data_IF_109900959496
#
_entry.id   IF_109900959496
#
_cell.length_a   1.000
_cell.length_b   1.000
_cell.length_c   1.000
_cell.angle_alpha   90.00
_cell.angle_beta   90.00
_cell.angle_gamma   90.00
#
_symmetry.space_group_name_H-M   'P 1'
#
loop_
_entity.id
_entity.type
_entity.pdbx_description
1 polymer ?
#
# COMPACT_ATOMS: atom_id res chain seq x y z
N UNK A 1 19.64 9.13 12.03
CA UNK A 1 18.67 10.37 12.30
C UNK A 1 17.36 9.79 12.51
N UNK A 2 16.78 9.95 13.67
CA UNK A 2 16.02 9.01 14.52
C UNK A 2 14.38 9.40 13.95
N UNK A 3 13.48 8.14 13.46
CA UNK A 3 12.37 8.78 12.87
C UNK A 3 11.60 10.03 13.84
N UNK A 4 11.97 9.97 15.28
CA UNK A 4 11.05 11.15 15.77
C UNK A 4 11.33 12.01 15.53
N UNK A 5 12.49 12.83 15.37
CA UNK A 5 13.08 13.63 14.95
C UNK A 5 12.30 14.44 13.99
N UNK A 6 12.00 13.26 12.73
CA UNK A 6 11.38 13.84 11.47
C UNK A 6 10.10 13.91 11.99
N UNK A 7 9.61 13.36 12.30
CA UNK A 7 8.20 13.46 12.87
C UNK A 7 7.58 14.73 13.16
N UNK A 8 8.42 15.20 14.08
CA UNK A 8 8.58 16.21 15.59
C UNK A 8 8.67 17.78 14.56
N UNK A 9 9.35 17.59 13.32
CA UNK A 9 9.76 18.94 12.64
C UNK A 9 8.72 19.02 11.50
N UNK A 10 7.94 17.75 11.07
CA UNK A 10 7.02 17.97 10.47
C UNK A 10 5.72 18.24 10.78
N UNK A 11 5.27 18.22 12.18
CA UNK A 11 4.32 18.71 12.93
C UNK A 11 4.98 20.34 12.87
N UNK A 12 5.50 20.89 13.25
CA UNK A 12 6.36 22.30 13.65
C UNK A 12 6.30 22.85 12.16
N UNK A 13 6.48 22.61 10.63
CA UNK A 13 5.99 22.87 9.47
C UNK A 13 4.75 23.21 9.17
N UNK A 14 3.64 21.93 9.84
CA UNK A 14 2.73 22.22 9.54
C UNK A 14 1.88 22.82 10.48
N UNK A 15 2.19 24.05 11.47
CA UNK A 15 1.95 24.66 12.37
C UNK A 15 2.16 25.65 11.69
N UNK A 16 3.26 26.34 10.90
CA UNK A 16 3.28 27.61 10.76
C UNK A 16 2.48 27.94 9.45
N UNK A 17 1.83 27.25 8.56
CA UNK A 17 0.95 27.60 7.73
C UNK A 17 0.00 26.64 7.71
N UNK A 18 -0.77 26.34 8.33
CA UNK A 18 -1.77 25.04 8.57
C UNK A 18 -2.90 25.38 7.49
N UNK A 19 -3.46 26.86 6.92
CA UNK A 19 -4.63 26.79 6.57
C UNK A 19 -4.45 26.03 4.75
N UNK A 20 -3.49 26.88 4.37
CA UNK A 20 -3.09 26.56 2.53
C UNK A 20 -2.64 25.25 2.25
N UNK A 21 -2.03 24.30 3.88
CA UNK A 21 -1.03 23.44 3.40
C UNK A 21 -2.51 22.52 3.70
N UNK A 22 -3.34 22.61 4.34
CA UNK A 22 -4.34 21.61 4.48
C UNK A 22 -5.34 22.00 3.64
N UNK A 23 -5.77 23.39 3.31
CA UNK A 23 -6.65 23.12 1.88
C UNK A 23 -6.21 22.49 0.76
N UNK A 24 -4.87 22.40 0.30
CA UNK A 24 -4.35 21.96 -1.26
C UNK A 24 -4.08 20.47 -0.89
N UNK A 25 -3.95 19.69 0.69
CA UNK A 25 -3.94 18.35 0.76
C UNK A 25 -5.31 17.54 0.57
N UNK A 26 -6.51 18.54 1.29
CA UNK A 26 -8.15 18.40 0.91
C UNK A 26 -8.21 18.33 -0.44
N UNK A 27 -7.97 19.42 -0.84
CA UNK A 27 -8.19 19.77 -2.46
C UNK A 27 -6.87 18.34 -2.92
N UNK A 28 -6.39 17.68 -2.94
CA UNK A 28 -6.08 16.55 -3.76
C UNK A 28 -6.40 15.65 -3.21
N UNK A 29 -7.18 15.53 -2.10
CA UNK A 29 -7.90 13.90 -1.34
C UNK A 29 -8.93 13.93 -2.34
N UNK A 30 -9.82 15.30 -2.30
CA UNK A 30 -11.04 15.40 -2.89
C UNK A 30 -10.83 14.88 -4.75
N UNK A 31 -9.76 14.96 -5.48
CA UNK A 31 -9.07 15.17 -6.95
C UNK A 31 -9.10 13.47 -6.75
N UNK A 32 -7.95 12.89 -6.11
CA UNK A 32 -8.10 11.28 -5.86
C UNK A 32 -9.66 10.64 -5.11
N UNK A 33 -10.26 10.77 -4.65
CA UNK A 33 -11.51 10.36 -4.56
C UNK A 33 -12.02 10.49 -6.08
N UNK A 34 -12.71 11.65 -6.16
CA UNK A 34 -13.17 11.59 -8.04
C UNK A 34 -12.25 11.07 -8.99
N UNK A 35 -11.34 10.66 -8.94
CA UNK A 35 -10.13 9.77 -9.69
C UNK A 35 -10.93 8.30 -9.68
N UNK A 36 -10.91 8.04 -8.38
CA UNK A 36 -11.12 6.85 -8.21
C UNK A 36 -12.90 6.24 -8.51
N UNK A 37 -14.33 7.30 -8.28
CA UNK A 37 -15.26 7.02 -8.38
C UNK A 37 -15.73 7.55 -10.42
N UNK A 38 -15.07 7.72 -10.78
CA UNK A 38 -14.99 7.97 -12.23
C UNK A 38 -14.13 6.88 -12.85
N UNK A 39 -13.17 6.92 -12.08
CA UNK A 39 -12.72 6.10 -12.99
C UNK A 39 -12.86 4.26 -12.56
N UNK A 40 -14.05 4.27 -13.38
CA UNK A 40 -14.27 2.72 -13.07
C UNK A 40 -13.66 1.74 -13.41
N UNK A 41 -12.30 1.97 -14.24
CA UNK A 41 -11.34 0.29 -14.15
C UNK A 41 -10.31 1.14 -13.65
N UNK A 42 -9.42 -0.24 -12.69
CA UNK A 42 -8.57 0.47 -11.76
C UNK A 42 -7.08 0.79 -12.60
N UNK A 43 -7.31 0.30 -13.74
CA UNK A 43 -5.75 0.77 -15.09
C UNK A 43 -5.81 1.88 -15.19
N UNK A 44 -6.99 2.65 -15.11
CA UNK A 44 -6.90 4.16 -15.30
C UNK A 44 -6.94 4.86 -14.09
N UNK A 45 -7.62 4.35 -13.06
CA UNK A 45 -7.56 4.74 -11.75
C UNK A 45 -6.51 4.97 -11.23
N UNK A 46 -5.70 3.71 -10.97
CA UNK A 46 -4.67 3.80 -10.27
C UNK A 46 -3.57 5.11 -10.46
N UNK A 47 -3.09 5.03 -11.94
CA UNK A 47 -1.81 5.80 -12.48
C UNK A 47 -2.49 7.08 -12.04
N UNK A 48 -3.76 8.03 -12.12
CA UNK A 48 -4.18 9.32 -11.51
C UNK A 48 -3.79 9.45 -10.05
N UNK A 49 -4.07 8.51 -9.70
CA UNK A 49 -4.05 8.45 -8.05
C UNK A 49 -2.65 8.82 -7.30
N UNK A 50 -2.01 7.82 -8.04
CA UNK A 50 0.04 7.87 -8.05
C UNK A 50 0.21 9.28 -8.28
N UNK A 51 0.15 9.84 -9.29
CA UNK A 51 0.56 11.22 -9.94
C UNK A 51 0.16 11.97 -8.94
N UNK A 52 -1.17 11.97 -8.43
CA UNK A 52 -1.60 13.10 -7.35
C UNK A 52 -0.82 12.58 -6.20
N UNK A 53 -0.65 11.57 -5.74
CA UNK A 53 0.19 11.41 -4.60
C UNK A 53 1.81 12.08 -4.33
N UNK A 54 2.04 11.76 -6.08
CA UNK A 54 3.24 12.15 -6.00
C UNK A 54 3.54 13.72 -6.08
N UNK A 55 2.52 14.67 -6.08
CA UNK A 55 2.42 16.02 -6.05
C UNK A 55 1.97 16.24 -4.66
N UNK A 56 1.36 15.36 -4.06
CA UNK A 56 1.45 16.09 -2.71
C UNK A 56 2.51 15.54 -1.90
N UNK A 57 3.10 14.77 -1.81
CA UNK A 57 4.67 14.61 -1.49
C UNK A 57 5.96 15.74 -1.91
N UNK A 58 5.44 15.85 -2.85
CA UNK A 58 6.03 17.74 -3.51
C UNK A 58 5.75 19.06 -2.75
N UNK A 59 3.99 18.85 -2.60
CA UNK A 59 3.70 19.95 -1.59
C UNK A 59 3.95 20.12 -0.32
N UNK A 60 4.25 18.56 0.63
CA UNK A 60 4.60 18.94 1.78
C UNK A 60 6.47 18.94 1.84
N UNK A 61 6.88 18.79 0.97
CA UNK A 61 8.32 18.98 0.91
C UNK A 61 8.87 20.66 -0.01
N UNK A 62 7.99 20.99 -0.38
CA UNK A 62 7.96 22.20 -0.71
C UNK A 62 7.46 23.29 0.61
N UNK A 63 6.40 22.90 1.19
CA UNK A 63 6.04 23.07 2.91
C UNK A 63 7.12 23.19 3.28
N UNK A 64 7.71 22.30 3.63
CA UNK A 64 8.96 22.17 5.02
C UNK A 64 10.25 23.30 4.73
N UNK A 65 10.99 23.23 2.77
CA UNK A 65 11.24 24.08 3.16
C UNK A 65 11.13 25.76 2.83
N UNK A 66 9.76 25.68 3.39
CA UNK A 66 9.57 27.20 3.64
C UNK A 66 8.91 27.71 1.96
N UNK A 67 8.91 27.46 0.96
CA UNK A 67 8.81 27.70 -0.17
C UNK A 67 6.89 27.87 -0.92
N UNK A 68 6.75 28.96 -1.33
CA UNK A 68 5.39 29.43 -2.03
C UNK A 68 4.55 28.60 -2.58
N UNK A 69 3.76 27.89 -1.91
CA UNK A 69 2.80 26.94 -1.92
C UNK A 69 1.44 27.19 -3.24
N UNK A 70 1.62 26.91 -4.20
CA UNK A 70 1.00 26.89 -5.29
C UNK A 70 0.09 25.39 -5.87
N UNK A 71 -0.61 25.53 -6.12
CA UNK A 71 -1.72 24.85 -7.03
C UNK A 71 -1.19 23.60 -7.91
N UNK A 72 -0.36 24.10 -8.45
CA UNK A 72 0.72 23.49 -9.63
C UNK A 72 1.29 22.47 -9.63
N UNK A 73 1.77 22.47 -8.00
CA UNK A 73 2.85 21.55 -7.28
C UNK A 73 1.35 19.98 -7.38
N UNK A 74 0.41 20.32 -7.04
CA UNK A 74 -0.01 19.05 -7.07
C UNK A 74 -0.30 18.21 -8.51
N UNK A 75 -0.03 19.01 -9.45
CA UNK A 75 -0.26 18.36 -10.73
C UNK A 75 0.91 18.38 -11.36
N UNK A 76 2.26 18.20 -10.52
CA UNK A 76 3.64 18.16 -10.72
C UNK A 76 4.07 16.48 -11.26
N UNK A 77 3.06 15.55 -11.02
CA UNK A 77 3.64 13.99 -11.75
C UNK A 77 2.67 14.03 -12.85
N UNK A 78 1.90 15.13 -13.45
CA UNK A 78 1.76 14.78 -14.69
C UNK A 78 2.56 15.89 -15.90
N UNK A 79 3.36 16.70 -15.08
CA UNK A 79 4.04 17.54 -15.86
C UNK A 79 5.60 16.77 -15.94
N UNK A 80 6.54 15.76 -15.02
CA UNK A 80 7.44 15.21 -15.54
C UNK A 80 7.42 14.19 -16.22
N UNK A 81 8.14 13.15 -15.98
CA UNK A 81 8.70 12.07 -16.40
C UNK A 81 7.68 10.83 -16.03
N UNK A 82 6.29 11.23 -16.76
CA UNK A 82 5.28 10.22 -15.97
C UNK A 82 5.35 8.81 -15.93
N UNK A 83 6.09 8.48 -17.08
CA UNK A 83 6.48 6.80 -16.79
C UNK A 83 7.47 6.56 -15.54
N UNK A 84 8.43 7.45 -15.62
CA UNK A 84 9.27 7.11 -14.55
C UNK A 84 8.83 6.87 -13.05
N UNK A 85 7.87 8.01 -12.74
CA UNK A 85 7.05 8.17 -11.36
C UNK A 85 6.36 7.09 -11.06
N UNK A 86 5.41 6.70 -12.34
CA UNK A 86 4.51 5.77 -12.15
C UNK A 86 4.96 3.90 -12.31
N UNK A 87 6.27 3.76 -12.93
CA UNK A 87 6.69 2.72 -12.75
C UNK A 87 7.46 2.61 -11.19
N UNK A 88 8.38 3.76 -10.94
CA UNK A 88 8.51 3.38 -9.86
C UNK A 88 7.73 3.64 -8.47
N UNK A 89 6.41 3.99 -8.42
CA UNK A 89 5.86 3.73 -7.46
C UNK A 89 4.97 2.66 -7.58
N UNK A 90 4.49 2.10 -8.68
CA UNK A 90 4.31 0.39 -9.24
C UNK A 90 4.86 -0.36 -9.01
N UNK A 91 6.28 0.02 -8.93
CA UNK A 91 7.18 -1.06 -8.39
C UNK A 91 6.81 -1.49 -6.91
N UNK A 92 6.95 -0.30 -6.03
CA UNK A 92 6.75 -0.31 -4.60
C UNK A 92 5.35 -0.58 -4.22
N UNK A 93 4.25 -0.37 -5.18
CA UNK A 93 2.97 -1.16 -4.42
C UNK A 93 3.24 -2.68 -4.90
N UNK A 94 3.80 -3.13 -5.75
CA UNK A 94 3.86 -4.67 -6.15
C UNK A 94 4.69 -5.09 -5.09
N UNK A 95 5.73 -4.75 -4.74
CA UNK A 95 6.57 -5.42 -3.44
C UNK A 95 5.55 -5.37 -2.40
N UNK A 96 4.97 -4.42 -1.86
CA UNK A 96 4.00 -4.61 -0.57
C UNK A 96 2.75 -5.24 -0.68
N UNK A 97 2.65 -5.64 -1.98
CA UNK A 97 0.99 -6.82 -2.52
C UNK A 97 1.99 -8.00 -2.09
N UNK A 98 3.22 -8.34 -2.96
CA UNK A 98 3.93 -9.60 -2.70
C UNK A 98 3.92 -9.78 -1.02
N UNK A 99 4.53 -9.22 -0.53
CA UNK A 99 4.55 -9.24 1.34
C UNK A 99 3.51 -9.28 1.73
N UNK A 100 2.13 -8.98 1.60
CA UNK A 100 1.47 -8.67 1.99
C UNK A 100 0.76 -10.15 1.51
N UNK A 101 0.40 -10.32 0.69
CA UNK A 101 -0.21 -12.05 -0.06
C UNK A 101 1.01 -12.94 1.12
N UNK A 102 2.08 -13.33 0.95
CA UNK A 102 2.59 -14.19 1.99
C UNK A 102 1.95 -14.88 3.20
N UNK A 103 1.38 -14.10 4.17
CA UNK A 103 0.54 -14.08 4.98
C UNK A 103 -1.04 -15.27 4.81
N UNK A 104 -1.81 -14.60 3.59
CA UNK A 104 -2.69 -15.09 2.93
C UNK A 104 -2.09 -16.66 2.85
N UNK A 105 -1.42 -16.47 1.67
CA UNK A 105 -0.99 -17.74 1.24
C UNK A 105 -0.85 -18.90 2.03
N UNK A 106 -0.03 -18.67 3.55
CA UNK A 106 0.21 -19.67 4.43
C UNK A 106 -1.46 -20.35 5.04
N UNK A 107 -2.23 -19.32 5.42
CA UNK A 107 -3.61 -19.51 5.95
C UNK A 107 -4.28 -20.55 4.93
N UNK A 108 -4.82 -20.16 3.20
CA UNK A 108 -5.17 -21.34 2.44
C UNK A 108 -4.14 -22.52 2.96
N UNK A 109 -2.73 -22.63 2.84
CA UNK A 109 -2.20 -23.99 2.94
C UNK A 109 -2.90 -24.63 4.24
N UNK A 110 -2.20 -23.96 5.40
CA UNK A 110 -3.28 -24.47 6.54
C UNK A 110 -4.59 -24.98 6.52
N UNK A 111 -5.58 -24.09 6.20
CA UNK A 111 -7.07 -25.09 5.89
C UNK A 111 -7.17 -26.10 5.20
N UNK A 112 -6.35 -26.26 3.83
CA UNK A 112 -6.07 -27.45 3.24
C UNK A 112 -5.85 -28.66 4.07
N UNK A 113 -4.94 -28.63 4.69
CA UNK A 113 -4.09 -28.95 5.50
C UNK A 113 -5.23 -29.73 6.92
N UNK A 114 -6.10 -28.70 7.25
CA UNK A 114 -6.51 -29.65 7.85
C UNK A 114 -8.05 -30.30 7.85
N UNK A 115 -8.14 -29.96 6.64
CA UNK A 115 -9.24 -31.11 6.04
C UNK A 115 -8.59 -32.41 5.47
N UNK A 116 -7.72 -32.74 5.12
CA UNK A 116 -6.71 -33.60 5.00
C UNK A 116 -6.65 -34.49 6.17
N UNK A 117 -6.35 -33.71 7.28
CA UNK A 117 -5.40 -34.67 8.96
C UNK A 117 -6.50 -34.91 9.56
N UNK A 118 -8.15 -34.40 9.75
CA UNK A 118 -9.11 -35.22 9.65
C UNK A 118 -8.76 -36.49 9.57
N UNK A 119 -8.52 -37.00 8.57
CA UNK A 119 -8.85 -38.35 8.20
C UNK A 119 -7.72 -39.62 9.29
N UNK A 120 -6.94 -38.76 9.53
CA UNK A 120 -6.03 -39.29 10.45
C UNK A 120 -5.74 -40.07 11.36
N UNK A 121 -6.91 -40.01 12.30
CA UNK A 121 -7.21 -40.77 13.17
C UNK A 121 -7.91 -42.16 13.01
N UNK A 122 -8.80 -41.62 11.45
CA UNK A 122 -9.68 -42.82 11.37
C UNK A 122 -8.43 -44.10 10.78
N UNK A 123 -7.55 -44.04 10.09
CA UNK A 123 -6.10 -44.72 9.36
C UNK A 123 -5.89 -45.10 10.66
N UNK A 124 -5.15 -44.60 11.49
CA UNK A 124 -4.54 -45.01 12.55
C UNK A 124 -5.44 -46.40 13.49
N UNK A 125 -6.53 -45.58 13.36
CA UNK A 125 -7.64 -47.09 14.11
C UNK A 125 -7.90 -48.18 13.31
N UNK A 126 -7.44 -48.30 12.36
CA UNK A 126 -7.55 -49.28 11.41
C UNK A 126 -6.65 -49.41 10.59
N UNK A 127 -5.16 -48.94 10.86
CA UNK A 127 -4.09 -49.58 10.24
C UNK A 127 -3.32 -49.52 11.21
N UNK A 128 -2.98 -50.39 12.39
CA UNK A 128 -2.04 -49.86 13.50
C UNK A 128 -0.73 -50.16 13.49
N UNK A 129 -0.31 -50.79 11.65
CA UNK A 129 1.03 -51.02 11.29
C UNK A 129 1.11 -49.68 10.75
N UNK A 130 0.88 -48.76 10.46
CA UNK A 130 1.75 -47.31 9.80
C UNK A 130 1.34 -46.17 10.85
N UNK A 131 2.61 -45.98 10.89
CA UNK A 131 3.33 -45.33 11.48
C UNK A 131 3.09 -43.41 11.45
N UNK A 132 2.96 -43.09 12.88
CA UNK A 132 1.85 -41.49 12.68
C UNK A 132 2.00 -40.26 11.54
N UNK A 133 3.64 -40.07 11.35
CA UNK A 133 4.08 -39.82 10.18
C UNK A 133 3.75 -40.21 8.66
N UNK A 134 3.76 -41.50 8.73
CA UNK A 134 2.98 -41.57 7.47
C UNK A 134 1.26 -41.48 6.60
N UNK A 135 0.90 -41.49 8.39
CA UNK A 135 -0.55 -41.61 7.85
C UNK A 135 -1.31 -40.06 7.57
N UNK A 136 0.13 -39.00 7.77
CA UNK A 136 -0.20 -37.75 7.78
C UNK A 136 0.13 -37.26 6.34
N UNK A 137 0.17 -38.35 5.22
CA UNK A 137 0.55 -38.03 3.92
C UNK A 137 -0.05 -39.22 2.92
N UNK A 138 -0.69 -40.01 3.44
CA UNK A 138 -1.68 -40.56 2.85
C UNK A 138 -3.49 -40.05 2.33
#
# INVERSE_FOLDING_TARGET
>A
MEINHIYSCIFDVLAKRPVRLWGLSLLSLLLMLIASILGVLPIISLPIVLLLCLGNVKLFYAGYNGEALSSDMLFYGFKGNVKHYLCGMGWMLLWIFIWALIPFAGIFIAISKIYAYRFVPYILINRPEVAPMDALRL
#
